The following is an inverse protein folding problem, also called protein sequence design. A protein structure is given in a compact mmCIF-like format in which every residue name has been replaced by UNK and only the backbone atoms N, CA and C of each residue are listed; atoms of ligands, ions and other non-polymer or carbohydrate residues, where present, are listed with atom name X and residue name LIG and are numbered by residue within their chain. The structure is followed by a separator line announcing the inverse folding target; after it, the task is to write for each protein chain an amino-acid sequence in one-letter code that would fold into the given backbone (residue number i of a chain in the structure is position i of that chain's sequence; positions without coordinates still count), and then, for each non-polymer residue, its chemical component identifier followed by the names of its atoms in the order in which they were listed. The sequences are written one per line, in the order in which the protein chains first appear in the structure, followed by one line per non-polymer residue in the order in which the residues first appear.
data_IF_925294643616
#
_entry.id   IF_925294643616
#
_cell.length_a   1.000
_cell.length_b   1.000
_cell.length_c   1.000
_cell.angle_alpha   90.00
_cell.angle_beta   90.00
_cell.angle_gamma   90.00
#
_symmetry.space_group_name_H-M   'P 1'
#
loop_
_entity.id
_entity.type
_entity.pdbx_description
1 polymer ?
#
# COMPACT_ATOMS: atom_id res chain seq x y z
N UNK A 1 -11.50 56.07 68.65
CA UNK A 1 -11.94 55.88 66.98
C UNK A 1 -11.22 55.07 66.66
N UNK A 2 -11.11 53.84 66.65
CA UNK A 2 -10.37 52.57 66.70
C UNK A 2 -10.57 52.24 64.77
N UNK A 3 -9.70 51.97 63.85
CA UNK A 3 -9.96 51.28 62.87
C UNK A 3 -9.54 50.11 62.69
N UNK A 4 -10.49 49.26 62.25
CA UNK A 4 -10.12 47.78 62.18
C UNK A 4 -9.76 47.85 60.43
N UNK A 5 -8.38 47.13 60.05
CA UNK A 5 -8.21 46.96 58.75
C UNK A 5 -8.70 45.62 58.59
N UNK A 6 -9.49 45.59 57.62
CA UNK A 6 -9.82 44.43 57.30
C UNK A 6 -8.74 43.36 56.25
N UNK A 7 -7.91 42.61 56.23
CA UNK A 7 -7.05 42.29 55.07
C UNK A 7 -7.76 41.20 54.65
N UNK A 8 -7.88 41.48 53.72
CA UNK A 8 -8.77 40.13 52.47
C UNK A 8 -7.41 39.49 52.00
N UNK A 9 -7.35 38.14 52.59
CA UNK A 9 -6.34 37.05 52.57
C UNK A 9 -6.77 36.35 51.21
N UNK A 10 -7.14 36.68 49.71
CA UNK A 10 -7.35 36.29 48.62
C UNK A 10 -6.48 34.86 48.40
N UNK A 11 -7.10 33.87 49.12
CA UNK A 11 -6.66 32.50 48.80
C UNK A 11 -6.42 32.51 47.14
N UNK A 12 -5.09 32.39 46.62
CA UNK A 12 -5.39 32.26 44.72
C UNK A 12 -4.80 30.75 45.21
N UNK A 13 -5.86 29.82 44.57
CA UNK A 13 -5.39 28.07 44.35
C UNK A 13 -4.37 28.45 43.25
N UNK A 14 -3.39 28.54 43.20
CA UNK A 14 -2.86 28.45 41.90
C UNK A 14 -2.89 27.07 41.89
N UNK A 15 -3.83 27.44 40.31
CA UNK A 15 -3.66 25.60 39.50
C UNK A 15 -2.48 25.33 38.99
N UNK A 16 -2.09 23.96 40.04
CA UNK A 16 -1.25 23.08 39.55
C UNK A 16 -0.93 22.75 38.05
N UNK A 17 0.04 22.78 37.26
CA UNK A 17 0.17 22.57 36.42
C UNK A 17 0.58 21.47 35.85
N UNK A 18 0.01 20.29 35.03
CA UNK A 18 0.41 19.26 34.91
C UNK A 18 1.55 19.23 33.60
N UNK A 19 2.61 18.68 34.47
CA UNK A 19 4.09 18.58 33.21
C UNK A 19 3.81 17.16 32.27
N UNK A 20 4.21 17.74 30.98
CA UNK A 20 4.11 16.97 29.74
C UNK A 20 5.29 16.86 29.01
N UNK A 21 5.70 16.57 27.97
CA UNK A 21 7.21 16.37 27.31
C UNK A 21 7.03 17.62 26.16
N UNK A 22 6.18 17.98 25.41
CA UNK A 22 6.23 18.88 24.39
C UNK A 22 4.77 19.63 24.67
N UNK A 23 5.12 21.15 24.79
CA UNK A 23 3.81 22.01 24.30
C UNK A 23 4.28 22.77 22.48
N UNK A 24 3.64 22.52 21.83
CA UNK A 24 3.73 23.60 20.36
C UNK A 24 2.57 24.74 20.21
N UNK A 25 2.67 26.14 19.91
CA UNK A 25 2.39 26.86 20.23
C UNK A 25 2.60 27.57 19.39
N UNK A 26 1.06 29.38 19.06
CA UNK A 26 1.34 29.97 18.53
C UNK A 26 1.54 29.37 16.77
N UNK A 27 0.72 28.57 16.71
CA UNK A 27 0.26 27.81 15.51
C UNK A 27 -0.90 27.38 14.52
N UNK A 28 -1.11 26.93 13.76
CA UNK A 28 -2.34 26.80 13.28
C UNK A 28 -2.48 24.73 13.24
N UNK A 29 -2.75 24.32 14.05
CA UNK A 29 -3.34 23.08 14.39
C UNK A 29 -4.61 22.63 14.26
N UNK A 30 -4.42 21.91 12.88
CA UNK A 30 -5.94 21.27 12.33
C UNK A 30 -6.35 19.50 13.27
N UNK A 31 -6.85 20.03 14.32
CA UNK A 31 -7.27 18.17 14.81
C UNK A 31 -8.12 17.83 13.92
N UNK A 32 -8.82 17.75 13.06
CA UNK A 32 -9.57 16.85 12.46
C UNK A 32 -10.77 16.32 13.10
N UNK A 33 -10.83 16.80 14.15
CA UNK A 33 -12.20 16.50 15.34
C UNK A 33 -13.63 16.53 14.85
N UNK A 34 -14.67 16.04 15.03
CA UNK A 34 -16.23 16.15 14.35
C UNK A 34 -16.53 17.52 14.19
N UNK A 35 -16.42 18.04 14.48
CA UNK A 35 -16.49 20.02 14.34
C UNK A 35 -15.15 20.93 13.51
N UNK A 36 -14.09 20.20 12.91
CA UNK A 36 -12.60 20.18 11.83
C UNK A 36 -12.18 21.37 13.08
N UNK A 37 -12.28 21.58 14.19
CA UNK A 37 -11.71 22.30 15.08
C UNK A 37 -9.85 23.00 14.25
N UNK A 38 -9.73 24.33 14.48
CA UNK A 38 -8.35 24.50 14.44
C UNK A 38 -7.78 25.83 16.05
N UNK A 39 -7.12 24.92 16.46
CA UNK A 39 -6.60 25.70 17.36
C UNK A 39 -5.09 26.24 17.48
N UNK A 40 -4.19 26.85 18.78
CA UNK A 40 -3.10 27.62 18.46
C UNK A 40 -2.08 27.09 19.08
N UNK A 41 -2.43 25.73 19.81
CA UNK A 41 -1.65 25.21 20.91
C UNK A 41 -1.81 23.44 21.00
N UNK A 42 -0.92 22.46 21.26
CA UNK A 42 -1.23 21.07 21.91
C UNK A 42 0.07 20.67 23.02
N UNK A 43 -0.92 20.12 23.71
CA UNK A 43 0.49 19.10 24.89
C UNK A 43 0.37 18.25 24.51
N UNK A 44 1.58 17.39 24.46
CA UNK A 44 2.32 15.99 24.07
C UNK A 44 2.45 15.83 25.47
N UNK A 45 2.43 14.52 25.68
CA UNK A 45 3.11 13.73 27.04
C UNK A 45 3.28 12.05 26.30
N UNK A 46 4.40 11.60 26.19
CA UNK A 46 5.08 10.42 25.42
C UNK A 46 4.34 10.14 23.90
N UNK A 47 3.73 9.42 23.50
CA UNK A 47 3.16 9.30 22.23
C UNK A 47 1.34 9.50 22.31
N UNK A 48 0.88 10.20 22.81
CA UNK A 48 -0.05 11.00 22.72
C UNK A 48 -0.19 12.20 23.22
N UNK A 49 -0.98 13.14 22.44
CA UNK A 49 -2.00 14.04 22.85
C UNK A 49 -2.72 14.65 23.59
N UNK A 50 -2.46 15.47 24.47
CA UNK A 50 -3.08 15.17 26.09
C UNK A 50 -4.26 16.07 26.14
N UNK A 51 -4.17 17.41 25.06
CA UNK A 51 -4.51 18.69 25.50
C UNK A 51 -4.63 18.82 23.57
N UNK A 52 -5.78 19.75 23.34
CA UNK A 52 -5.39 20.67 22.44
C UNK A 52 -6.12 22.43 22.67
N UNK A 53 -6.14 23.18 22.04
CA UNK A 53 -6.77 24.47 22.83
C UNK A 53 -5.81 25.84 22.07
N UNK A 54 -6.19 26.49 22.93
CA UNK A 54 -5.88 27.94 22.48
C UNK A 54 -4.62 28.03 23.50
N UNK A 55 -3.82 28.92 22.85
CA UNK A 55 -1.92 29.22 23.37
C UNK A 55 -2.43 29.64 25.35
N UNK A 56 -3.34 30.62 25.28
CA UNK A 56 -3.77 30.83 26.84
C UNK A 56 -3.97 29.40 27.82
N UNK A 57 -5.30 28.77 27.20
CA UNK A 57 -5.68 27.47 27.72
C UNK A 57 -5.04 26.66 28.62
N UNK A 58 -4.21 26.18 27.21
CA UNK A 58 -3.02 24.56 27.19
C UNK A 58 -1.63 25.51 28.30
N UNK A 59 -1.31 26.53 27.82
CA UNK A 59 0.05 27.17 29.04
C UNK A 59 -0.71 26.99 31.00
N UNK A 60 -2.01 27.64 30.71
CA UNK A 60 -2.34 27.95 32.19
C UNK A 60 -2.96 26.54 32.80
N UNK A 61 -2.81 25.36 31.89
CA UNK A 61 -3.06 23.55 33.06
C UNK A 61 -1.55 23.10 32.16
N UNK A 62 -1.24 23.15 31.87
CA UNK A 62 0.24 22.61 31.33
C UNK A 62 1.44 23.01 31.34
N UNK A 63 2.76 22.48 31.57
CA UNK A 63 4.07 22.87 31.68
C UNK A 63 4.52 22.09 31.00
N UNK A 64 5.77 22.66 30.43
CA UNK A 64 6.50 20.96 28.83
C UNK A 64 7.71 21.34 29.37
N UNK A 65 8.33 20.16 29.27
CA UNK A 65 9.98 19.53 29.27
C UNK A 65 10.54 20.80 27.67
N UNK A 66 9.90 20.52 26.96
CA UNK A 66 10.31 21.48 25.70
C UNK A 66 8.78 22.43 25.23
N UNK A 67 9.10 23.63 24.65
CA UNK A 67 8.40 24.14 24.20
C UNK A 67 8.73 24.47 22.82
N UNK A 68 8.05 24.74 21.40
CA UNK A 68 8.04 24.62 20.14
C UNK A 68 6.92 26.03 19.94
N UNK A 69 7.67 27.20 19.67
CA UNK A 69 6.69 28.58 18.98
C UNK A 69 6.47 27.79 17.86
N UNK A 70 5.76 27.54 16.99
CA UNK A 70 5.13 27.31 15.28
C UNK A 70 5.51 28.67 14.70
N UNK A 71 5.45 30.19 15.52
CA UNK A 71 5.27 31.50 14.66
C UNK A 71 4.37 31.10 13.53
N UNK A 72 2.90 30.49 13.61
CA UNK A 72 2.09 30.79 12.56
C UNK A 72 2.17 29.85 11.98
N UNK A 73 3.19 28.51 11.83
CA UNK A 73 2.79 27.73 10.73
C UNK A 73 2.33 26.22 11.46
N UNK A 74 1.40 26.02 10.09
CA UNK A 74 0.37 24.66 10.19
C UNK A 74 1.34 23.50 11.04
N UNK A 75 -0.11 22.85 11.64
CA UNK A 75 0.41 21.23 11.86
C UNK A 75 -0.72 20.59 11.70
N UNK A 76 -0.86 19.56 11.36
CA UNK A 76 -1.80 18.69 10.62
C UNK A 76 -1.64 16.90 11.72
N UNK A 77 -2.67 16.57 11.74
CA UNK A 77 -2.65 14.85 12.18
C UNK A 77 -1.67 14.24 10.83
N UNK A 78 -0.86 13.31 10.81
CA UNK A 78 -0.28 12.61 10.38
C UNK A 78 -1.17 11.98 9.65
N UNK A 79 -0.69 11.72 7.77
CA UNK A 79 -1.69 11.59 6.91
C UNK A 79 -1.78 10.02 7.02
N UNK A 80 -3.26 9.72 6.82
CA UNK A 80 -3.15 7.72 6.64
C UNK A 80 -4.03 7.48 5.33
N UNK A 81 -2.81 6.60 4.69
CA UNK A 81 -3.42 5.82 3.26
C UNK A 81 -3.84 5.30 3.62
N UNK A 82 -5.23 5.23 3.14
CA UNK A 82 -6.59 4.19 3.08
C UNK A 82 -6.75 2.81 2.64
N UNK A 83 -5.76 3.29 1.40
CA UNK A 83 -5.61 1.66 0.74
C UNK A 83 -4.31 1.71 -0.25
N UNK A 84 -3.11 1.24 -0.43
CA UNK A 84 -2.36 0.75 -0.55
C UNK A 84 -1.53 -0.51 -0.61
N UNK A 85 -0.11 -0.81 -1.40
CA UNK A 85 0.64 -1.57 -1.51
C UNK A 85 1.94 -0.82 -0.94
N UNK A 86 2.33 -1.08 0.30
CA UNK A 86 3.03 -0.29 0.85
C UNK A 86 4.74 -1.26 1.01
N UNK A 87 4.88 -2.88 1.13
CA UNK A 87 5.68 -3.22 0.45
C UNK A 87 6.06 -3.28 -0.84
N UNK A 88 4.78 -3.25 -2.07
CA UNK A 88 4.90 -3.21 -3.14
C UNK A 88 5.88 -1.68 -4.17
N UNK A 89 5.53 -0.94 -2.94
CA UNK A 89 5.51 0.61 -3.23
C UNK A 89 7.16 0.63 -2.96
N UNK A 90 7.58 -0.17 -1.71
CA UNK A 90 9.27 -0.30 -1.54
C UNK A 90 10.00 -1.44 -1.97
N UNK A 91 9.13 -2.27 -2.81
CA UNK A 91 10.26 -3.22 -4.09
C UNK A 91 10.04 -2.18 -5.25
N UNK A 92 8.86 -1.30 -5.59
CA UNK A 92 9.57 -0.40 -6.71
C UNK A 92 10.41 0.43 -6.70
N UNK A 93 10.99 0.65 -5.01
CA UNK A 93 11.99 2.10 -4.78
C UNK A 93 13.29 1.50 -4.92
N UNK A 94 13.04 -0.09 -5.23
CA UNK A 94 14.52 -0.79 -5.46
C UNK A 94 14.67 -1.44 -6.48
N UNK A 95 13.73 -0.98 -7.68
CA UNK A 95 13.96 -1.12 -9.18
C UNK A 95 14.94 0.02 -9.53
N UNK A 96 15.25 -0.02 -10.37
CA UNK A 96 15.43 1.08 -11.80
C UNK A 96 14.60 1.60 -12.21
N UNK A 97 14.20 2.59 -11.97
CA UNK A 97 12.55 3.57 -12.66
C UNK A 97 12.96 3.66 -14.10
N UNK A 98 12.27 3.10 -14.69
CA UNK A 98 12.16 2.69 -16.66
C UNK A 98 11.42 3.17 -17.33
N UNK A 99 10.55 4.53 -16.31
CA UNK A 99 9.67 5.33 -16.76
C UNK A 99 9.78 6.36 -17.38
N UNK A 100 9.18 7.39 -18.85
CA UNK A 100 9.41 7.83 -19.71
C UNK A 100 10.56 8.05 -20.13
N UNK A 101 11.64 6.99 -20.07
CA UNK A 101 12.80 6.47 -20.97
C UNK A 101 12.30 6.50 -22.43
N UNK A 102 12.64 7.89 -23.36
CA UNK A 102 12.63 7.98 -24.50
C UNK A 102 13.67 6.98 -25.61
N UNK A 103 14.36 6.17 -25.17
CA UNK A 103 14.75 4.90 -25.54
C UNK A 103 15.38 4.16 -25.37
N UNK A 104 16.02 2.80 -25.90
CA UNK A 104 16.29 1.32 -25.24
C UNK A 104 17.80 2.30 -24.59
N UNK A 105 18.57 3.37 -25.04
CA UNK A 105 19.76 3.38 -24.85
C UNK A 105 20.00 4.18 -23.66
N UNK A 106 19.10 5.09 -22.88
CA UNK A 106 18.22 5.71 -21.57
C UNK A 106 18.13 5.26 -21.09
N UNK A 107 17.69 3.59 -21.10
CA UNK A 107 17.37 2.37 -19.92
C UNK A 107 18.38 2.04 -19.84
N UNK A 108 19.25 1.48 -20.73
CA UNK A 108 20.69 1.52 -20.48
C UNK A 108 21.81 1.88 -19.42
N UNK A 109 21.64 3.48 -19.90
CA UNK A 109 22.29 4.22 -19.17
C UNK A 109 21.71 4.44 -18.10
N UNK A 110 20.89 4.25 -17.57
CA UNK A 110 20.05 4.22 -15.76
C UNK A 110 20.45 2.58 -15.10
N UNK A 111 20.33 1.92 -16.35
CA UNK A 111 21.15 0.62 -15.89
C UNK A 111 22.28 0.20 -15.34
N UNK A 112 23.33 1.29 -16.24
CA UNK A 112 24.55 1.29 -15.69
C UNK A 112 25.10 1.90 -13.86
N UNK A 113 23.86 3.12 -13.92
CA UNK A 113 24.23 3.64 -12.49
C UNK A 113 23.67 2.66 -11.30
N UNK A 114 23.05 1.68 -11.63
CA UNK A 114 21.85 0.38 -10.82
C UNK A 114 23.10 -0.01 -9.78
N UNK A 115 23.01 -0.10 -7.99
CA UNK A 115 23.34 -1.04 -7.52
C UNK A 115 22.98 -2.22 -7.11
N UNK A 116 23.06 -3.36 -7.67
CA UNK A 116 22.71 -4.54 -7.42
C UNK A 116 23.18 -5.61 -5.99
N UNK A 117 23.17 -4.82 -4.89
CA UNK A 117 24.06 -4.92 -4.33
C UNK A 117 22.45 -5.73 -3.22
N UNK A 118 21.86 -4.74 -2.65
CA UNK A 118 20.27 -4.68 -2.06
C UNK A 118 19.43 -5.51 -2.88
N UNK A 119 19.78 -6.41 -4.14
CA UNK A 119 18.89 -7.38 -4.74
C UNK A 119 19.50 -8.51 -5.58
N UNK A 120 20.54 -8.67 -4.32
CA UNK A 120 21.34 -10.15 -4.30
C UNK A 120 22.23 -10.45 -5.91
N UNK A 121 22.48 -9.58 -6.49
CA UNK A 121 23.24 -9.21 -7.94
C UNK A 121 22.73 -9.28 -8.89
N UNK A 122 20.96 -9.05 -8.74
CA UNK A 122 19.59 -8.94 -9.55
C UNK A 122 19.83 -7.46 -10.17
N UNK A 123 20.01 -7.07 -11.62
CA UNK A 123 19.65 -5.39 -12.28
C UNK A 123 17.81 -5.69 -12.72
N UNK A 124 17.39 -4.85 -11.85
CA UNK A 124 15.67 -5.06 -11.98
C UNK A 124 15.39 -3.86 -12.35
N UNK A 125 14.62 -3.76 -13.51
CA UNK A 125 13.82 -2.26 -13.53
C UNK A 125 12.51 -2.12 -13.78
N UNK A 126 12.03 -1.13 -13.95
CA UNK A 126 10.26 -1.36 -14.17
C UNK A 126 10.11 0.10 -14.43
N UNK A 127 8.94 -0.12 -15.93
CA UNK A 127 8.57 1.06 -16.29
C UNK A 127 8.90 1.31 -18.03
N UNK A 128 9.35 0.74 -18.54
CA UNK A 128 9.89 0.92 -20.03
C UNK A 128 8.37 0.58 -20.50
N UNK A 129 8.26 1.41 -22.22
CA UNK A 129 7.40 1.08 -23.11
C UNK A 129 7.97 1.74 -24.21
N UNK A 130 8.17 0.90 -25.13
CA UNK A 130 8.61 1.02 -26.38
C UNK A 130 8.38 2.21 -27.42
N UNK A 131 6.49 2.22 -26.74
CA UNK A 131 5.65 2.97 -27.30
C UNK A 131 6.20 5.11 -27.63
N UNK A 132 7.34 4.86 -26.70
CA UNK A 132 7.55 6.18 -26.09
C UNK A 132 8.47 6.66 -27.21
N UNK A 133 9.40 5.46 -27.94
CA UNK A 133 10.63 5.41 -28.80
C UNK A 133 10.44 5.79 -29.89
N UNK A 134 11.52 5.84 -30.72
CA UNK A 134 11.40 6.47 -32.08
C UNK A 134 10.95 5.71 -33.08
N UNK A 135 12.00 4.25 -32.92
CA UNK A 135 11.35 3.21 -33.57
C UNK A 135 10.76 1.95 -33.03
N UNK A 136 9.73 2.07 -32.14
CA UNK A 136 8.57 1.55 -31.64
C UNK A 136 8.90 0.14 -31.51
N UNK A 137 10.36 -0.02 -31.85
CA UNK A 137 10.14 -1.80 -31.68
C UNK A 137 10.85 -2.43 -30.37
N UNK A 138 10.22 -3.55 -30.14
CA UNK A 138 10.76 -4.42 -28.81
C UNK A 138 12.70 -4.47 -28.83
N UNK A 139 13.35 -4.40 -27.56
CA UNK A 139 14.72 -4.45 -27.27
C UNK A 139 15.05 -5.98 -27.50
N UNK A 140 16.21 -6.46 -27.86
CA UNK A 140 16.73 -7.70 -27.67
C UNK A 140 17.93 -7.71 -26.21
N UNK A 141 17.67 -8.52 -26.13
CA UNK A 141 18.63 -9.08 -24.67
C UNK A 141 20.41 -8.81 -25.34
N UNK A 142 20.76 -8.25 -26.52
CA UNK A 142 22.15 -8.76 -27.00
C UNK A 142 23.40 -7.42 -25.99
N UNK A 143 22.63 -6.51 -26.05
CA UNK A 143 23.13 -5.44 -25.22
C UNK A 143 23.44 -5.55 -23.51
N UNK A 144 22.27 -5.76 -23.04
CA UNK A 144 22.31 -6.24 -21.85
C UNK A 144 23.14 -7.89 -21.57
N UNK A 145 23.45 -8.62 -22.66
CA UNK A 145 24.41 -9.66 -22.13
C UNK A 145 25.85 -8.91 -22.09
N UNK A 146 26.35 -8.07 -23.20
CA UNK A 146 27.45 -7.02 -23.94
C UNK A 146 27.91 -6.62 -21.89
N UNK A 147 26.59 -5.77 -21.68
CA UNK A 147 26.89 -4.72 -20.20
C UNK A 147 27.18 -5.15 -18.91
N UNK A 148 26.16 -6.47 -18.88
CA UNK A 148 26.12 -7.27 -17.40
C UNK A 148 25.80 -8.86 -17.47
N UNK A 149 26.93 -9.56 -17.91
CA UNK A 149 26.92 -10.95 -18.37
C UNK A 149 27.37 -11.50 -17.12
N UNK A 150 28.00 -10.61 -16.13
CA UNK A 150 27.91 -12.01 -14.54
C UNK A 150 26.40 -11.37 -13.74
N UNK A 151 25.44 -10.24 -14.40
CA UNK A 151 24.32 -10.26 -13.45
C UNK A 151 23.30 -10.38 -14.13
N UNK A 152 22.59 -11.27 -13.45
CA UNK A 152 20.78 -11.62 -14.02
C UNK A 152 20.04 -10.17 -13.88
N UNK A 153 19.71 -10.18 -15.34
CA UNK A 153 18.77 -8.98 -15.65
C UNK A 153 17.42 -9.30 -15.99
N UNK A 154 16.57 -8.09 -15.47
CA UNK A 154 15.10 -8.47 -15.20
C UNK A 154 14.49 -7.47 -15.46
N UNK A 155 13.72 -6.44 -16.43
CA UNK A 155 13.36 -5.71 -17.27
C UNK A 155 11.85 -5.54 -16.93
N UNK A 156 10.75 -4.81 -16.08
CA UNK A 156 9.31 -5.13 -16.44
C UNK A 156 9.22 -3.89 -17.15
N UNK A 157 7.99 -4.70 -18.33
CA UNK A 157 7.20 -3.15 -19.06
C UNK A 157 6.66 -2.85 -18.02
N UNK A 158 6.36 -1.49 -18.98
CA UNK A 158 4.86 -0.32 -18.05
C UNK A 158 3.78 -1.20 -17.51
N UNK A 159 3.32 -2.34 -18.36
CA UNK A 159 2.15 -2.66 -18.06
C UNK A 159 2.34 -4.31 -17.50
N UNK A 160 3.20 -4.50 -17.01
CA UNK A 160 3.62 -5.48 -16.16
C UNK A 160 3.37 -7.09 -17.00
N UNK A 161 3.11 -7.25 -18.32
CA UNK A 161 2.86 -8.31 -19.05
C UNK A 161 4.22 -8.33 -19.91
N UNK A 162 5.00 -8.05 -20.13
CA UNK A 162 6.21 -8.44 -20.40
C UNK A 162 7.98 -7.85 -19.87
N UNK A 163 8.74 -8.91 -19.69
CA UNK A 163 9.96 -8.47 -19.24
C UNK A 163 10.83 -8.84 -20.51
N UNK A 164 11.88 -7.87 -20.66
CA UNK A 164 13.33 -8.05 -20.62
C UNK A 164 14.22 -8.51 -19.71
N UNK A 165 14.59 -9.98 -20.57
CA UNK A 165 15.79 -10.04 -19.59
C UNK A 165 17.44 -10.94 -20.06
N UNK A 166 18.34 -10.28 -19.78
CA UNK A 166 19.32 -10.72 -20.71
C UNK A 166 19.53 -12.70 -20.52
N UNK A 167 20.10 -13.18 -21.56
CA UNK A 167 20.58 -14.65 -21.63
C UNK A 167 21.34 -15.01 -20.44
N UNK A 168 22.31 -14.59 -19.12
CA UNK A 168 22.45 -15.11 -18.05
C UNK A 168 21.18 -15.38 -17.12
N UNK A 169 20.27 -14.82 -17.09
CA UNK A 169 18.83 -14.86 -16.40
C UNK A 169 18.18 -15.63 -16.85
N UNK A 170 17.70 -15.88 -17.84
CA UNK A 170 17.54 -16.61 -18.69
C UNK A 170 18.10 -18.26 -18.55
N UNK A 171 18.99 -18.24 -18.77
CA UNK A 171 19.75 -19.71 -18.36
C UNK A 171 19.50 -19.96 -16.66
N UNK A 172 19.65 -19.02 -15.84
CA UNK A 172 19.54 -19.39 -14.10
C UNK A 172 17.94 -19.94 -14.17
N UNK A 173 17.01 -19.28 -15.22
CA UNK A 173 15.31 -20.33 -15.07
C UNK A 173 15.47 -21.70 -16.01
N UNK A 174 16.13 -21.76 -16.59
CA UNK A 174 16.42 -22.75 -17.57
C UNK A 174 15.14 -22.76 -19.04
N UNK A 175 15.40 -21.21 -18.94
CA UNK A 175 14.62 -20.85 -20.46
C UNK A 175 15.55 -20.70 -22.00
N UNK A 176 14.92 -21.43 -22.65
CA UNK A 176 15.85 -21.34 -23.95
C UNK A 176 14.35 -21.34 -25.05
N UNK A 177 14.90 -21.68 -26.20
CA UNK A 177 13.79 -21.19 -27.52
C UNK A 177 12.77 -22.43 -28.19
N UNK A 178 13.03 -23.32 -26.98
CA UNK A 178 11.88 -24.35 -27.31
C UNK A 178 11.36 -24.61 -26.11
N UNK A 179 11.14 -23.63 -24.82
CA UNK A 179 10.59 -23.62 -23.92
C UNK A 179 9.28 -22.75 -24.21
N UNK A 180 7.95 -23.49 -23.67
CA UNK A 180 6.96 -23.12 -24.22
C UNK A 180 6.13 -23.06 -22.68
N UNK A 181 5.46 -22.29 -22.49
CA UNK A 181 4.39 -22.17 -22.00
C UNK A 181 2.88 -21.87 -21.84
N UNK A 182 2.46 -22.70 -20.85
CA UNK A 182 0.73 -22.40 -21.86
C UNK A 182 0.44 -20.99 -21.05
N UNK A 183 -0.19 -19.94 -22.21
CA UNK A 183 -0.46 -19.06 -21.56
C UNK A 183 0.38 -17.72 -21.54
N UNK A 184 1.60 -18.01 -22.33
CA UNK A 184 2.79 -17.46 -22.20
C UNK A 184 3.68 -17.31 -23.83
N UNK A 185 4.64 -16.44 -23.51
CA UNK A 185 5.47 -16.18 -25.27
C UNK A 185 6.51 -16.22 -24.65
N UNK A 186 7.55 -17.24 -25.34
CA UNK A 186 9.31 -17.09 -25.30
C UNK A 186 9.40 -15.69 -26.76
N UNK A 187 9.70 -15.07 -26.66
CA UNK A 187 10.23 -13.97 -28.28
C UNK A 187 11.30 -14.70 -28.96
N UNK A 188 11.53 -15.56 -29.83
CA UNK A 188 12.44 -16.13 -30.87
C UNK A 188 12.92 -15.14 -32.16
N UNK A 189 14.24 -15.31 -32.27
CA UNK A 189 14.41 -14.66 -33.32
C UNK A 189 15.57 -15.63 -33.79
N UNK A 190 15.63 -16.42 -35.42
CA UNK A 190 16.82 -16.94 -35.84
C UNK A 190 16.77 -17.71 -34.98
N UNK A 191 15.97 -18.92 -34.44
CA UNK A 191 15.93 -19.80 -33.60
C UNK A 191 16.74 -19.32 -31.81
N UNK A 192 17.02 -18.36 -32.01
CA UNK A 192 17.23 -17.54 -30.40
C UNK A 192 16.74 -16.78 -29.63
N UNK A 193 16.77 -17.24 -28.41
CA UNK A 193 15.73 -15.91 -27.47
C UNK A 193 16.27 -14.64 -27.60
N UNK A 194 15.29 -14.03 -27.35
CA UNK A 194 15.52 -12.71 -27.83
C UNK A 194 15.66 -11.64 -26.58
N UNK A 195 14.88 -12.82 -25.75
CA UNK A 195 15.19 -12.20 -23.88
C UNK A 195 13.79 -11.68 -23.34
N UNK A 196 12.97 -11.39 -24.84
CA UNK A 196 11.27 -10.96 -24.33
C UNK A 196 10.47 -12.24 -24.10
N UNK A 197 9.92 -12.47 -22.64
CA UNK A 197 8.78 -13.04 -21.96
C UNK A 197 7.80 -12.20 -21.84
N UNK A 198 6.22 -12.81 -22.51
CA UNK A 198 5.02 -12.32 -22.48
C UNK A 198 4.22 -12.87 -21.58
N UNK A 199 3.47 -12.80 -20.41
CA UNK A 199 2.73 -13.37 -19.38
C UNK A 199 3.32 -14.39 -18.89
N UNK A 200 2.48 -15.40 -19.07
CA UNK A 200 3.08 -16.81 -18.02
C UNK A 200 4.29 -17.08 -18.38
N UNK A 201 4.91 -16.85 -19.52
CA UNK A 201 6.51 -16.94 -20.01
C UNK A 201 7.37 -16.58 -18.48
N UNK A 202 7.14 -15.29 -18.02
CA UNK A 202 7.59 -14.81 -17.27
C UNK A 202 8.45 -15.33 -15.89
N UNK A 203 7.04 -16.12 -15.76
CA UNK A 203 7.33 -16.89 -14.06
C UNK A 203 8.10 -17.64 -13.68
N UNK A 204 8.72 -18.63 -14.35
CA UNK A 204 9.73 -19.60 -14.08
C UNK A 204 11.05 -18.11 -14.03
N UNK A 205 11.12 -17.14 -14.14
CA UNK A 205 11.93 -15.75 -14.27
C UNK A 205 11.98 -15.49 -12.82
N UNK A 206 10.66 -15.32 -12.53
CA UNK A 206 10.14 -14.17 -11.87
C UNK A 206 10.43 -14.99 -10.69
N UNK A 207 10.37 -15.97 -10.44
CA UNK A 207 10.61 -17.65 -9.00
C UNK A 207 11.79 -17.65 -8.66
N UNK A 208 12.88 -16.34 -9.21
CA UNK A 208 14.27 -16.66 -9.17
C UNK A 208 14.36 -14.95 -8.35
N UNK A 209 13.96 -14.20 -8.49
CA UNK A 209 14.31 -12.97 -7.96
C UNK A 209 13.92 -13.12 -5.86
N UNK A 210 14.91 -12.02 -6.00
CA UNK A 210 14.71 -11.99 -4.20
C UNK A 210 13.36 -11.36 -3.53
N UNK A 211 12.13 -11.70 -4.28
CA UNK A 211 11.35 -10.78 -3.60
C UNK A 211 10.85 -11.13 -2.45
N UNK A 212 11.35 -12.78 -2.02
CA UNK A 212 10.58 -13.24 -1.28
C UNK A 212 12.19 -13.58 0.03
N UNK A 213 12.97 -12.87 -0.21
CA UNK A 213 14.18 -13.02 0.76
C UNK A 213 13.95 -11.83 1.88
N UNK A 214 14.05 -12.19 2.89
CA UNK A 214 13.76 -11.14 4.18
C UNK A 214 14.62 -10.41 4.18
N UNK A 215 15.92 -10.01 4.09
CA UNK A 215 16.75 -9.24 3.77
C UNK A 215 16.44 -8.20 2.51
N UNK A 216 15.62 -8.53 1.49
CA UNK A 216 14.95 -8.06 0.60
C UNK A 216 14.07 -6.72 1.17
N UNK A 217 12.82 -7.66 1.56
CA UNK A 217 11.58 -7.25 2.02
C UNK A 217 11.86 -6.05 3.46
N UNK A 218 12.77 -6.83 4.00
CA UNK A 218 13.04 -5.27 4.91
C UNK A 218 13.41 -3.99 4.44
N UNK A 219 14.59 -4.52 3.66
CA UNK A 219 15.27 -3.02 2.67
C UNK A 219 13.92 -2.62 2.04
N UNK A 220 13.19 -3.05 1.37
CA UNK A 220 12.11 -2.18 0.82
C UNK A 220 11.08 -1.74 1.81
N UNK A 221 10.70 -2.13 2.99
CA UNK A 221 9.86 -1.91 4.14
C UNK A 221 10.48 -0.51 4.93
N UNK A 222 11.90 -0.52 4.77
CA UNK A 222 12.74 0.55 4.92
C UNK A 222 12.63 1.90 4.62
N UNK A 223 12.86 1.57 2.98
CA UNK A 223 12.84 2.46 2.10
C UNK A 223 11.51 3.51 1.75
N UNK A 224 10.62 2.18 1.74
CA UNK A 224 9.12 2.98 1.88
C UNK A 224 8.69 3.56 2.79
N UNK A 225 9.02 3.34 4.07
CA UNK A 225 8.69 3.73 5.26
C UNK A 225 9.56 5.22 5.23
N UNK A 226 10.71 5.26 4.71
CA UNK A 226 11.43 6.76 4.93
C UNK A 226 10.77 7.72 3.66
N UNK A 227 10.40 7.23 2.14
CA UNK A 227 9.78 8.47 1.76
C UNK A 227 8.31 8.28 1.80
N UNK A 228 7.70 7.63 2.68
CA UNK A 228 6.05 7.87 3.39
C UNK A 228 6.62 9.51 4.20
N UNK A 229 7.73 8.71 4.99
CA UNK A 229 7.58 10.10 5.78
C UNK A 229 8.35 11.52 5.69
N UNK A 230 8.66 11.52 4.51
CA UNK A 230 9.19 12.44 3.88
C UNK A 230 8.14 13.30 3.31
N UNK A 231 6.73 12.93 3.32
CA UNK A 231 5.80 13.56 2.78
C UNK A 231 4.50 13.38 3.68
N UNK A 232 4.92 13.22 4.77
CA UNK A 232 3.77 13.23 6.17
C UNK A 232 2.83 12.00 6.27
N UNK A 233 3.18 11.13 5.34
CA UNK A 233 2.52 10.11 5.48
C UNK A 233 2.97 9.22 6.32
N UNK A 234 1.84 9.32 7.72
CA UNK A 234 2.76 8.26 8.92
C UNK A 234 1.97 6.76 9.39
N UNK A 235 0.64 6.56 8.03
CA UNK A 235 0.15 5.21 8.72
C UNK A 235 -0.31 4.63 6.86
N UNK A 236 -0.58 3.46 7.52
CA UNK A 236 -0.92 3.03 5.48
C UNK A 236 -1.48 1.39 5.96
N UNK A 237 -2.85 1.04 4.66
CA UNK A 237 -3.47 0.08 4.73
C UNK A 237 -2.90 -0.44 3.85
N UNK A 238 -1.94 -1.54 4.24
CA UNK A 238 -1.23 -2.50 2.96
C UNK A 238 -1.95 -3.77 2.85
N UNK A 239 -2.59 -4.04 1.41
CA UNK A 239 -3.50 -4.33 0.60
C UNK A 239 -3.02 -5.97 -0.14
N UNK A 240 -3.36 -7.25 0.49
CA UNK A 240 -2.99 -8.20 0.44
C UNK A 240 -1.84 -9.06 0.97
N UNK A 241 -1.46 -8.34 1.85
CA UNK A 241 -0.05 -9.39 2.75
C UNK A 241 -0.31 -10.89 2.91
N UNK A 242 0.92 -11.31 2.02
CA UNK A 242 1.72 -13.09 2.81
C UNK A 242 2.15 -12.69 3.96
N UNK A 243 2.25 -14.32 4.56
CA UNK A 243 2.67 -14.36 5.92
C UNK A 243 4.09 -14.17 6.29
N UNK A 244 4.83 -14.82 5.13
CA UNK A 244 5.86 -14.34 5.09
C UNK A 244 7.12 -12.17 5.32
N UNK A 245 5.92 -11.45 4.35
CA UNK A 245 6.04 -10.27 4.63
C UNK A 245 5.09 -9.94 5.65
N UNK A 246 4.57 -10.14 6.28
CA UNK A 246 3.97 -9.78 7.44
C UNK A 246 4.90 -10.27 9.22
N UNK A 247 5.53 -11.58 8.84
CA UNK A 247 6.11 -11.66 9.55
C UNK A 247 7.80 -10.76 9.50
N UNK A 248 7.99 -10.32 8.78
CA UNK A 248 9.22 -9.25 8.60
C UNK A 248 8.87 -7.70 9.19
N UNK A 249 7.38 -7.32 8.55
CA UNK A 249 6.98 -6.42 8.98
C UNK A 249 7.37 -6.56 10.65
N UNK A 250 6.93 -7.33 11.42
CA UNK A 250 6.72 -7.71 12.82
C UNK A 250 8.48 -7.77 13.32
N UNK A 251 9.08 -8.50 13.05
CA UNK A 251 10.89 -8.40 13.02
C UNK A 251 11.32 -7.15 12.95
N UNK A 252 11.10 -6.35 11.85
CA UNK A 252 11.64 -4.81 12.03
C UNK A 252 11.23 -3.87 13.19
N UNK A 253 9.60 -3.98 13.23
CA UNK A 253 9.07 -3.26 14.65
C UNK A 253 9.22 -3.64 15.95
N UNK A 254 9.69 -5.10 15.93
CA UNK A 254 9.98 -5.67 17.47
C UNK A 254 11.53 -5.24 17.61
N UNK A 255 12.03 -5.08 16.81
CA UNK A 255 13.25 -4.39 16.39
C UNK A 255 13.61 -3.07 16.46
N UNK A 256 12.45 -2.33 16.18
CA UNK A 256 12.33 -0.90 16.55
C UNK A 256 12.62 -0.24 15.39
N UNK A 257 13.11 -0.57 14.20
CA UNK A 257 13.34 0.22 12.65
C UNK A 257 12.34 0.59 11.84
N UNK A 258 11.35 -0.42 11.95
CA UNK A 258 9.57 0.14 11.41
C UNK A 258 9.24 0.88 12.10
N UNK A 259 8.59 1.85 11.80
CA UNK A 259 7.93 3.00 12.88
C UNK A 259 6.45 3.27 12.08
N UNK A 260 6.41 2.88 10.65
CA UNK A 260 4.98 2.90 9.90
C UNK A 260 4.37 1.94 10.60
N UNK A 261 2.31 2.61 10.66
CA UNK A 261 1.54 2.18 11.46
C UNK A 261 0.96 1.56 10.48
N UNK A 262 0.83 0.07 10.48
CA UNK A 262 0.00 -0.59 9.31
C UNK A 262 -0.85 -1.76 10.06
N UNK A 263 -2.05 -1.42 9.40
CA UNK A 263 -3.10 -1.84 9.07
C UNK A 263 -2.98 -3.29 8.04
N UNK A 264 -3.18 -4.03 8.22
CA UNK A 264 -2.51 -5.03 6.74
C UNK A 264 -3.96 -6.12 6.99
N UNK A 265 -3.99 -5.67 5.25
CA UNK A 265 -4.86 -6.67 4.89
C UNK A 265 -4.53 -8.14 4.46
N UNK A 266 -4.70 -9.37 5.05
CA UNK A 266 -4.27 -10.33 4.31
C UNK A 266 -4.50 -10.78 2.73
N UNK A 267 -3.61 -11.06 2.28
CA UNK A 267 -4.07 -11.92 1.29
C UNK A 267 -4.98 -13.13 1.30
N UNK A 268 -5.61 -13.49 0.36
CA UNK A 268 -6.85 -14.45 0.35
C UNK A 268 -6.44 -15.89 -0.35
N UNK A 269 -4.88 -15.45 0.19
CA UNK A 269 -4.48 -17.28 -0.45
C UNK A 269 -4.51 -17.80 1.05
N UNK A 270 -4.60 -18.94 0.95
CA UNK A 270 -5.49 -20.60 1.88
C UNK A 270 -4.41 -20.26 2.94
N UNK A 271 -3.09 -20.69 2.21
CA UNK A 271 -2.15 -21.01 3.38
C UNK A 271 -1.82 -19.21 4.12
N UNK A 272 -2.22 -18.03 4.17
CA UNK A 272 -1.98 -17.03 4.62
C UNK A 272 -3.15 -16.61 6.24
N UNK A 273 -4.69 -17.84 4.86
CA UNK A 273 -5.56 -17.40 5.97
C UNK A 273 -5.56 -19.08 6.74
N UNK A 274 -5.24 -19.80 6.75
CA UNK A 274 -5.38 -20.83 7.66
C UNK A 274 -4.26 -20.49 8.45
N UNK A 275 -3.16 -19.78 8.62
CA UNK A 275 -2.16 -19.43 9.46
C UNK A 275 -2.81 -18.49 10.48
N UNK A 276 -3.14 -17.26 9.80
CA UNK A 276 -3.56 -16.55 10.88
C UNK A 276 -5.27 -16.58 11.79
N UNK A 277 -5.99 -17.09 10.70
CA UNK A 277 -7.95 -18.20 11.38
C UNK A 277 -7.69 -18.78 11.98
N UNK A 278 -6.17 -19.69 12.48
CA UNK A 278 -6.18 -20.54 13.47
C UNK A 278 -5.48 -20.24 14.81
N UNK A 279 -4.97 -18.52 14.69
CA UNK A 279 -4.61 -17.83 15.93
C UNK A 279 -5.30 -16.50 16.09
N UNK A 280 -4.83 -16.21 17.52
CA UNK A 280 -5.19 -14.91 17.50
C UNK A 280 -4.91 -13.49 17.01
N UNK A 281 -5.73 -12.72 16.90
CA UNK A 281 -5.46 -11.37 15.86
C UNK A 281 -4.52 -10.42 16.54
N UNK A 282 -3.40 -10.29 15.94
CA UNK A 282 -2.31 -9.56 16.36
C UNK A 282 -3.03 -8.01 16.19
N UNK A 283 -2.85 -7.22 17.41
CA UNK A 283 -3.03 -5.78 17.80
C UNK A 283 -1.97 -5.28 18.71
N UNK A 284 -0.97 -4.65 17.91
CA UNK A 284 -0.26 -3.58 18.36
C UNK A 284 -0.36 -1.89 17.97
N UNK A 285 0.45 -1.33 18.47
CA UNK A 285 0.55 0.15 18.53
C UNK A 285 1.16 0.35 16.69
N UNK A 286 1.73 -0.59 16.21
CA UNK A 286 2.37 -0.44 14.70
C UNK A 286 1.77 -1.15 13.72
N UNK A 287 1.68 -2.34 14.35
CA UNK A 287 0.61 -3.43 12.75
C UNK A 287 -0.86 -3.66 13.52
N UNK A 288 -1.78 -3.57 12.86
CA UNK A 288 -3.09 -4.09 12.99
C UNK A 288 -3.86 -4.82 11.70
N UNK A 289 -3.55 -6.50 12.41
CA UNK A 289 -3.76 -7.45 11.38
C UNK A 289 -5.75 -7.35 11.55
N UNK A 290 -6.30 -6.67 10.77
CA UNK A 290 -7.25 -6.60 10.75
C UNK A 290 -8.52 -7.12 9.19
N UNK A 291 -8.16 -7.05 8.37
CA UNK A 291 -8.77 -7.54 7.15
C UNK A 291 -7.76 -8.48 6.20
N UNK A 292 -8.67 -8.50 5.13
CA UNK A 292 -8.94 -9.65 3.94
C UNK A 292 -8.82 -9.38 2.86
N UNK A 293 -7.83 -8.90 1.77
CA UNK A 293 -8.00 -8.52 0.53
C UNK A 293 -8.08 -9.30 -0.68
N UNK A 294 -9.80 -9.17 -0.91
CA UNK A 294 -10.39 -9.79 -2.01
C UNK A 294 -10.49 -9.29 -3.48
N UNK A 295 -10.48 -9.46 -4.83
CA UNK A 295 -10.54 -9.04 -5.66
C UNK A 295 -11.91 -9.58 -6.98
N UNK A 296 -12.76 -8.65 -6.97
CA UNK A 296 -14.01 -9.39 -7.68
C UNK A 296 -13.93 -9.34 -9.32
N UNK A 297 -13.15 -8.22 -9.67
CA UNK A 297 -12.81 -8.08 -11.29
C UNK A 297 -11.16 -7.32 -11.88
N UNK A 298 -10.96 -7.03 -12.44
CA UNK A 298 -9.99 -6.24 -13.46
C UNK A 298 -10.00 -5.06 -13.60
N UNK A 299 -8.98 -4.43 -14.11
CA UNK A 299 -9.13 -2.52 -14.57
C UNK A 299 -9.87 -2.43 -15.46
N UNK A 300 -10.69 -0.67 -15.69
CA UNK A 300 -11.14 -0.10 -17.07
C UNK A 300 -10.19 -0.34 -18.14
N UNK A 301 -8.78 -0.48 -17.83
CA UNK A 301 -7.56 0.19 -18.80
C UNK A 301 -7.01 -0.71 -19.50
N UNK A 302 -7.16 -2.57 -19.15
CA UNK A 302 -7.52 -3.68 -19.50
C UNK A 302 -8.42 -4.30 -19.90
N UNK A 303 -9.51 -3.51 -19.87
CA UNK A 303 -10.79 -4.27 -20.30
C UNK A 303 -11.47 -5.35 -19.55
N UNK A 304 -10.56 -5.46 -18.06
CA UNK A 304 -11.35 -6.56 -16.93
C UNK A 304 -11.95 -6.36 -15.82
N UNK A 305 -12.61 -4.74 -15.94
CA UNK A 305 -13.39 -4.45 -14.54
C UNK A 305 -14.77 -5.28 -15.09
N UNK A 306 -15.66 -5.33 -14.36
CA UNK A 306 -16.97 -6.10 -14.71
C UNK A 306 -17.95 -5.10 -14.79
N UNK A 307 -18.33 -4.70 -15.86
CA UNK A 307 -19.43 -3.74 -16.71
C UNK A 307 -20.81 -4.64 -16.87
N UNK A 308 -22.13 -4.11 -16.30
CA UNK A 308 -23.51 -3.83 -16.39
C UNK A 308 -23.62 -4.43 -17.73
N UNK A 309 -23.27 -3.45 -18.42
CA UNK A 309 -23.38 -3.08 -19.71
C UNK A 309 -21.85 -3.27 -21.08
N UNK A 310 -21.80 -3.94 -22.16
CA UNK A 310 -20.73 -4.13 -22.49
C UNK A 310 -19.76 -2.45 -22.71
N UNK A 311 -17.98 -3.08 -23.08
CA UNK A 311 -17.42 -1.71 -23.02
C UNK A 311 -17.80 -0.79 -24.69
N UNK A 312 -17.64 0.56 -24.34
CA UNK A 312 -18.38 1.44 -25.49
C UNK A 312 -16.97 1.07 -26.89
N UNK A 313 -16.04 0.36 -26.31
CA UNK A 313 -15.11 0.27 -27.60
C UNK A 313 -14.67 -0.90 -27.31
N UNK A 314 -15.12 -1.83 -26.94
CA UNK A 314 -15.47 -3.44 -27.38
C UNK A 314 -16.38 -4.11 -26.96
N UNK A 315 -17.09 -4.00 -27.90
CA UNK A 315 -19.06 -4.22 -27.56
C UNK A 315 -19.24 -5.72 -27.04
N UNK A 316 -18.18 -6.38 -27.87
CA UNK A 316 -18.68 -8.10 -27.40
C UNK A 316 -17.91 -8.57 -25.34
N UNK A 317 -17.55 -7.59 -24.98
CA UNK A 317 -16.98 -7.53 -24.13
C UNK A 317 -17.66 -6.84 -22.54
N UNK A 318 -17.98 -7.41 -21.61
CA UNK A 318 -18.29 -7.05 -20.36
C UNK A 318 -17.36 -6.79 -19.18
N UNK A 319 -15.94 -7.45 -19.44
CA UNK A 319 -15.29 -7.72 -18.66
C UNK A 319 -15.11 -9.54 -17.96
N UNK A 320 -14.83 -9.28 -16.74
CA UNK A 320 -14.17 -10.60 -16.17
C UNK A 320 -14.49 -10.43 -14.29
N UNK A 321 -15.53 -11.18 -14.04
CA UNK A 321 -16.07 -11.52 -12.60
C UNK A 321 -14.55 -13.22 -12.15
N UNK A 322 -13.73 -12.69 -11.15
CA UNK A 322 -13.03 -14.01 -10.51
C UNK A 322 -14.08 -14.71 -9.63
N UNK A 323 -15.00 -14.55 -8.93
CA UNK A 323 -15.49 -15.29 -8.10
C UNK A 323 -17.03 -14.68 -8.81
N UNK A 324 -17.39 -16.36 -8.46
CA UNK A 324 -19.29 -16.32 -8.33
C UNK A 324 -19.76 -15.50 -7.32
N UNK A 325 -21.33 -15.44 -7.21
CA UNK A 325 -21.83 -15.34 -5.86
C UNK A 325 -21.80 -16.51 -4.87
N UNK A 326 -21.69 -17.09 -5.07
CA UNK A 326 -21.59 -18.36 -4.23
C UNK A 326 -20.55 -18.90 -3.45
N UNK A 327 -19.30 -19.07 -4.29
CA UNK A 327 -18.02 -18.25 -4.00
C UNK A 327 -17.39 -17.50 -3.34
N UNK A 328 -18.21 -15.87 -3.55
CA UNK A 328 -17.66 -14.99 -2.89
C UNK A 328 -18.33 -15.05 -1.97
N UNK A 329 -19.92 -15.46 -1.27
CA UNK A 329 -20.57 -15.53 -0.03
C UNK A 329 -19.93 -16.53 0.80
N UNK A 330 -19.39 -17.52 0.66
CA UNK A 330 -18.93 -18.86 1.25
C UNK A 330 -17.63 -17.88 1.99
N UNK A 331 -16.66 -17.05 0.99
CA UNK A 331 -15.55 -16.54 1.65
C UNK A 331 -15.64 -15.33 2.60
N UNK A 332 -17.04 -14.55 2.11
CA UNK A 332 -17.41 -14.15 3.32
C UNK A 332 -17.73 -14.49 4.52
N UNK A 333 -18.65 -15.35 4.42
CA UNK A 333 -18.89 -15.60 5.56
C UNK A 333 -17.94 -16.50 6.77
N UNK A 334 -16.80 -17.31 5.88
CA UNK A 334 -15.65 -17.56 6.82
C UNK A 334 -15.03 -16.18 7.57
N UNK A 335 -14.42 -15.24 6.44
CA UNK A 335 -14.23 -13.87 6.89
C UNK A 335 -14.72 -13.07 8.16
N UNK A 336 -16.22 -13.24 8.27
CA UNK A 336 -17.26 -12.93 8.98
C UNK A 336 -17.23 -13.63 10.18
N UNK A 337 -17.06 -15.16 10.24
CA UNK A 337 -16.84 -16.33 11.53
C UNK A 337 -15.81 -15.69 12.03
N UNK A 338 -14.74 -15.68 11.50
CA UNK A 338 -13.22 -15.25 11.89
C UNK A 338 -12.87 -13.71 12.71
N UNK A 339 -13.84 -13.26 12.42
CA UNK A 339 -13.88 -11.69 13.34
C UNK A 339 -12.59 -10.75 12.17
N UNK A 340 -12.59 -10.84 11.02
CA UNK A 340 -12.14 -10.16 9.90
C UNK A 340 -13.20 -8.80 9.07
N UNK A 341 -12.32 -7.94 8.85
CA UNK A 341 -12.70 -7.25 7.55
C UNK A 341 -12.70 -7.62 6.19
N UNK A 342 -13.58 -7.73 5.65
CA UNK A 342 -13.56 -8.07 4.34
C UNK A 342 -13.06 -6.83 3.48
N UNK A 343 -12.17 -6.59 2.59
CA UNK A 343 -11.80 -5.41 2.05
C UNK A 343 -12.18 -6.11 0.27
N UNK A 344 -13.03 -5.83 -0.54
CA UNK A 344 -12.71 -5.99 -1.92
C UNK A 344 -12.44 -5.16 -3.02
N UNK A 345 -11.71 -5.19 -3.55
CA UNK A 345 -11.62 -4.69 -5.04
C UNK A 345 -12.67 -4.55 -5.75
N UNK A 346 -13.19 -3.82 -6.31
CA UNK A 346 -14.67 -3.71 -7.37
C UNK A 346 -14.63 -2.20 -8.38
N UNK A 347 -13.92 -2.63 -9.41
CA UNK A 347 -13.91 -1.29 -10.05
C UNK A 347 -15.25 -1.15 -10.92
N UNK A 348 -15.72 -2.03 -11.61
CA UNK A 348 -17.12 -2.37 -12.68
C UNK A 348 -18.08 -2.09 -11.70
N UNK A 349 -19.23 -1.85 -12.45
CA UNK A 349 -20.61 -1.64 -11.62
C UNK A 349 -21.18 -2.91 -11.44
N UNK A 350 -20.95 -3.94 -12.23
CA UNK A 350 -21.34 -5.24 -11.88
C UNK A 350 -21.14 -6.03 -10.87
N UNK A 351 -19.35 -5.64 -10.69
CA UNK A 351 -18.45 -6.24 -9.87
C UNK A 351 -19.09 -5.73 -8.61
N UNK A 352 -19.31 -4.38 -8.30
CA UNK A 352 -19.47 -3.32 -6.63
C UNK A 352 -21.01 -4.00 -6.80
N UNK A 353 -22.19 -4.25 -7.61
CA UNK A 353 -23.08 -4.91 -7.04
C UNK A 353 -23.49 -6.03 -6.74
N UNK A 354 -22.31 -7.02 -7.33
CA UNK A 354 -22.49 -7.97 -6.99
C UNK A 354 -21.74 -8.10 -5.36
N UNK A 355 -20.69 -7.63 -4.87
CA UNK A 355 -20.15 -7.17 -3.86
C UNK A 355 -20.85 -6.75 -2.94
N UNK A 356 -21.47 -5.74 -3.18
CA UNK A 356 -22.81 -5.10 -2.28
C UNK A 356 -23.99 -6.12 -1.78
N UNK A 357 -24.39 -6.90 -2.76
CA UNK A 357 -25.07 -8.10 -2.76
C UNK A 357 -24.47 -9.38 -1.54
N UNK A 358 -23.38 -9.41 -2.19
CA UNK A 358 -22.71 -10.62 -0.94
C UNK A 358 -22.81 -10.00 0.24
N UNK A 359 -22.19 -8.84 0.59
CA UNK A 359 -21.77 -8.24 1.82
C UNK A 359 -23.27 -7.61 2.66
N UNK A 360 -24.41 -7.66 2.02
CA UNK A 360 -25.62 -7.30 2.51
C UNK A 360 -26.73 -8.45 2.96
N UNK A 361 -26.18 -9.67 1.94
CA UNK A 361 -26.20 -11.39 3.11
C UNK A 361 -26.09 -11.23 3.96
N UNK A 362 -24.65 -11.18 4.15
CA UNK A 362 -23.58 -12.10 4.84
C UNK A 362 -23.35 -11.30 6.35
N UNK A 363 -23.27 -9.50 6.35
CA UNK A 363 -23.41 -8.58 7.52
C UNK A 363 -24.34 -8.63 8.01
N UNK A 364 -26.04 -8.63 7.51
CA UNK A 364 -27.14 -8.96 8.28
C UNK A 364 -27.00 -7.56 9.25
N UNK A 365 -28.30 -6.67 8.68
CA UNK A 365 -28.53 -5.34 10.22
C UNK A 365 -27.68 -4.47 10.22
N UNK A 366 -27.76 -3.31 11.16
CA UNK A 366 -26.56 -2.29 11.28
C UNK A 366 -25.63 -3.30 12.34
N UNK A 367 -24.34 -3.05 12.12
CA UNK A 367 -22.78 -4.12 12.91
C UNK A 367 -22.30 -2.67 12.27
N UNK A 368 -20.80 -3.10 12.99
CA UNK A 368 -19.69 -2.07 13.31
C UNK A 368 -18.21 -2.90 12.70
N UNK A 369 -18.81 -3.95 11.63
CA UNK A 369 -17.73 -4.99 10.88
C UNK A 369 -17.19 -3.65 9.50
N UNK A 370 -17.72 -2.98 9.23
CA UNK A 370 -16.92 -1.95 8.51
C UNK A 370 -16.70 -2.40 7.10
N UNK A 371 -16.83 -3.26 6.57
CA UNK A 371 -16.71 -4.22 5.52
C UNK A 371 -16.43 -2.73 4.31
N UNK A 372 -15.21 -3.08 3.22
CA UNK A 372 -14.72 -2.07 2.36
C UNK A 372 -14.96 -2.53 0.72
N UNK A 373 -14.98 -1.79 -0.06
CA UNK A 373 -14.83 -1.52 -1.13
C UNK A 373 -14.04 -0.83 -2.06
N UNK A 374 -12.65 -1.30 -2.19
CA UNK A 374 -11.48 -1.00 -2.92
C UNK A 374 -11.77 0.30 -4.28
N UNK A 375 -11.78 1.06 -4.61
CA UNK A 375 -11.23 1.79 -5.89
C UNK A 375 -12.78 2.14 -6.12
N UNK A 376 -14.06 1.22 -6.17
CA UNK A 376 -15.79 2.33 -6.06
C UNK A 376 -16.05 2.62 -7.17
N UNK A 377 -14.94 2.62 -8.51
CA UNK A 377 -14.92 3.68 -9.25
C UNK A 377 -16.13 3.97 -10.58
N UNK A 378 -16.88 2.71 -10.61
CA UNK A 378 -18.01 2.88 -11.52
C UNK A 378 -18.91 2.12 -10.78
N UNK A 379 -20.23 2.75 -10.07
CA UNK A 379 -21.48 2.17 -9.28
C UNK A 379 -22.52 3.10 -10.02
N UNK A 380 -23.41 1.53 -10.36
CA UNK A 380 -24.98 1.98 -10.94
C UNK A 380 -25.18 2.65 -9.62
N UNK A 381 -26.23 3.62 -9.53
CA UNK A 381 -27.34 3.90 -9.09
C UNK A 381 -28.04 3.28 -8.06
N UNK A 382 -28.74 2.09 -8.83
CA UNK A 382 -29.56 1.38 -8.25
C UNK A 382 -28.78 0.76 -6.83
N UNK A 383 -27.98 0.38 -6.73
CA UNK A 383 -26.74 -0.58 -5.56
C UNK A 383 -26.74 0.47 -4.74
N UNK A 384 -27.19 1.56 -4.50
CA UNK A 384 -27.30 2.61 -3.15
C UNK A 384 -27.73 2.17 -2.15
N UNK A 385 -29.42 1.64 -2.93
CA UNK A 385 -30.06 1.01 -1.94
C UNK A 385 -29.94 0.25 -1.03
N UNK A 386 -28.64 -0.76 -1.00
CA UNK A 386 -27.77 -1.47 -0.37
C UNK A 386 -26.96 -1.01 0.86
N UNK A 387 -26.58 0.11 0.22
CA UNK A 387 -25.64 1.32 1.20
C UNK A 387 -26.42 1.52 2.52
N UNK A 388 -27.58 1.96 2.23
CA UNK A 388 -28.16 2.61 3.63
C UNK A 388 -28.82 1.75 4.02
N UNK A 389 -29.13 -0.11 3.92
CA UNK A 389 -29.41 -0.97 4.99
C UNK A 389 -28.64 -1.50 5.82
N UNK A 390 -27.51 -0.96 5.73
CA UNK A 390 -26.15 -1.82 6.86
C UNK A 390 -25.25 -0.53 7.49
N UNK A 391 -25.37 0.44 7.13
CA UNK A 391 -24.85 1.77 8.09
C UNK A 391 -26.29 2.31 8.74
#
# INVERSE_FOLDING_TARGET
MMQLLFLLLGFTNAIEKTTVDFILYNGKIYTVDESFSIQTAVAINGDKIVATGNDAEIQQLYSAKNTIDLKGKSVYPGFIDAHCHFLGYGRNLMYSNLRNASSFDEILERLKTFDPTATNGWIIGRGWDQNLWTEKVFPDCKVLDSLFPNNPVYLIRIDGHAVLANTYALNLAGINNATNVNGGLVVTENNKCTGLLIDNAITPLQNLLPVNDPAFIQTALLRAQDSCFSVGLTSVQDAGLEKIEIDEIQHLQDAEKLKMRIYAMLSSKKETLDYYFSRDQIHTDYLFIGAVKYYMDGALGSRGAALLEPYSDDPDNSGLLFYTYDSLKAAAEIVHEMNYQMCTHAIGDAANRMVLNVYADVLLSTNDRRWRIEHCQIVNPDAWKFLRSMI
#
